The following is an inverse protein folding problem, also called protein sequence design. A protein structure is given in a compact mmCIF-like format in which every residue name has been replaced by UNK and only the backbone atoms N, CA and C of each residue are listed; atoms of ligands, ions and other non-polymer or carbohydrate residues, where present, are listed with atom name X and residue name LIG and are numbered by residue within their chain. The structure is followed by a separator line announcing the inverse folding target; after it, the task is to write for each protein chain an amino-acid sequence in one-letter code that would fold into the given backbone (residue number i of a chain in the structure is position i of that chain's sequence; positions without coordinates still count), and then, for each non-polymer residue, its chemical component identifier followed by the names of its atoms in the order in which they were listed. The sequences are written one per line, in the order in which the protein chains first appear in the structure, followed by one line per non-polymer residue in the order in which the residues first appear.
data_IF_473057469423
#
_entry.id   IF_473057469423
#
_cell.length_a   1.000
_cell.length_b   1.000
_cell.length_c   1.000
_cell.angle_alpha   90.00
_cell.angle_beta   90.00
_cell.angle_gamma   90.00
#
_symmetry.space_group_name_H-M   'P 1'
#
loop_
_entity.id
_entity.type
_entity.pdbx_description
1 polymer ?
#
# COMPACT_ATOMS: atom_id res chain seq x y z
N UNK A 1 26.36 4.38 0.48
CA UNK A 1 25.11 3.75 0.43
C UNK A 1 24.18 4.81 0.26
N UNK A 2 23.19 4.88 -0.85
CA UNK A 2 22.35 6.06 -0.51
C UNK A 2 21.35 6.14 0.55
N UNK A 3 21.20 7.58 0.66
CA UNK A 3 20.87 8.05 1.91
C UNK A 3 19.40 7.81 1.34
N UNK A 4 18.38 6.51 1.62
CA UNK A 4 16.98 5.85 2.47
C UNK A 4 16.15 6.71 1.63
N UNK A 5 15.37 7.04 0.33
CA UNK A 5 14.47 7.81 0.45
C UNK A 5 13.15 7.20 1.29
N UNK A 6 13.31 8.35 2.29
CA UNK A 6 12.23 7.92 3.07
C UNK A 6 10.93 8.29 2.33
N UNK A 7 9.68 7.20 2.68
CA UNK A 7 8.29 7.57 2.42
C UNK A 7 7.61 9.18 3.20
N UNK A 8 7.37 9.75 2.48
CA UNK A 8 6.82 10.71 2.64
C UNK A 8 5.45 10.71 2.28
N UNK A 9 4.89 11.48 3.31
CA UNK A 9 3.35 11.13 3.17
C UNK A 9 2.40 12.89 3.26
N UNK A 10 1.49 13.06 2.22
CA UNK A 10 1.09 14.20 1.71
C UNK A 10 0.63 14.66 3.43
N UNK A 11 -0.08 15.89 3.02
CA UNK A 11 -1.10 16.28 4.11
C UNK A 11 -2.39 15.43 4.19
N UNK A 12 -2.39 14.68 5.72
CA UNK A 12 -3.58 14.42 5.70
C UNK A 12 -4.93 14.73 5.97
N UNK A 13 -4.83 16.17 6.14
CA UNK A 13 -6.10 17.19 6.36
C UNK A 13 -6.14 16.94 8.09
N UNK A 14 -6.70 18.03 8.70
CA UNK A 14 -6.61 18.72 10.01
C UNK A 14 -7.10 17.73 10.45
N UNK A 15 -8.39 16.74 10.14
CA UNK A 15 -8.75 15.95 10.87
C UNK A 15 -7.82 14.47 11.65
N UNK A 16 -7.42 14.23 10.40
CA UNK A 16 -6.31 12.88 10.66
C UNK A 16 -5.48 13.22 11.10
N UNK A 17 -4.39 14.44 10.85
CA UNK A 17 -3.61 14.74 11.87
C UNK A 17 -3.66 15.08 13.11
N UNK A 18 -4.82 15.62 13.16
CA UNK A 18 -5.29 15.56 15.21
C UNK A 18 -5.58 14.52 15.78
N UNK A 19 -6.39 13.41 14.92
CA UNK A 19 -6.33 11.98 15.66
C UNK A 19 -4.63 11.46 15.73
N UNK A 20 -4.01 11.88 14.76
CA UNK A 20 -2.57 10.84 14.77
C UNK A 20 -2.11 12.03 15.91
N UNK A 21 -2.19 12.77 15.97
CA UNK A 21 -1.38 13.87 17.26
C UNK A 21 -2.01 12.96 19.02
N UNK A 22 -3.45 13.46 18.84
CA UNK A 22 -3.61 12.23 19.56
C UNK A 22 -3.18 11.00 20.15
N UNK A 23 -3.31 9.99 19.17
CA UNK A 23 -3.10 8.82 19.23
C UNK A 23 -1.30 8.48 19.23
N UNK A 24 -0.69 9.49 18.83
CA UNK A 24 0.96 9.55 19.07
C UNK A 24 1.11 9.74 20.63
N UNK A 25 0.29 10.63 21.01
CA UNK A 25 0.74 11.18 22.46
C UNK A 25 0.10 9.91 23.41
N UNK A 26 -1.10 9.27 23.36
CA UNK A 26 -1.22 8.00 24.35
C UNK A 26 -0.24 7.07 24.09
N UNK A 27 0.42 7.23 23.30
CA UNK A 27 1.02 5.76 22.86
C UNK A 27 2.61 6.14 22.98
N UNK A 28 2.68 7.05 23.62
CA UNK A 28 4.20 7.52 23.90
C UNK A 28 5.24 7.53 22.78
N UNK A 29 4.72 7.66 21.36
CA UNK A 29 5.34 7.74 20.18
C UNK A 29 5.12 9.22 19.41
N UNK A 30 6.72 9.11 18.55
CA UNK A 30 6.40 10.47 18.05
C UNK A 30 5.64 10.48 16.56
N UNK A 31 4.61 11.40 15.97
CA UNK A 31 3.54 10.93 14.98
C UNK A 31 4.43 10.36 13.94
N UNK A 32 5.98 10.39 13.61
CA UNK A 32 6.05 9.55 12.27
C UNK A 32 6.21 7.75 12.86
N UNK A 33 6.21 7.84 14.08
CA UNK A 33 6.72 6.59 14.36
C UNK A 33 5.21 5.51 14.36
N UNK A 34 4.20 6.73 15.03
CA UNK A 34 3.36 5.88 14.93
C UNK A 34 2.04 5.65 13.26
N UNK A 35 2.31 6.76 12.86
CA UNK A 35 2.06 6.56 11.30
C UNK A 35 2.47 5.48 10.64
N UNK A 36 3.82 5.35 11.00
CA UNK A 36 4.57 4.37 10.63
C UNK A 36 3.81 2.73 10.86
N UNK A 37 3.55 2.77 12.30
CA UNK A 37 2.82 1.29 12.68
C UNK A 37 1.66 0.86 12.64
N UNK A 38 0.66 2.45 12.46
CA UNK A 38 -1.06 2.13 11.59
C UNK A 38 -0.62 1.94 10.34
N UNK A 39 0.57 2.28 9.28
CA UNK A 39 -0.14 2.08 8.40
C UNK A 39 0.48 0.67 7.67
N UNK A 40 1.57 0.04 8.61
CA UNK A 40 1.87 -1.46 8.48
C UNK A 40 0.77 -2.35 9.17
N UNK A 41 0.16 -1.63 10.16
CA UNK A 41 -1.08 -2.65 10.44
C UNK A 41 -1.95 -2.89 9.39
N UNK A 42 -2.62 -1.29 8.66
CA UNK A 42 -3.62 -1.37 7.68
C UNK A 42 -2.94 -2.40 6.40
N UNK A 43 -1.58 -2.61 6.17
CA UNK A 43 -1.53 -2.94 4.98
C UNK A 43 -1.62 -4.45 5.39
N UNK A 44 -0.98 -5.39 6.71
CA UNK A 44 -1.42 -6.12 7.17
C UNK A 44 -2.80 -6.43 6.91
N UNK A 45 -3.68 -5.77 7.39
CA UNK A 45 -5.31 -5.87 7.09
C UNK A 45 -5.34 -6.53 5.93
N UNK A 46 -4.94 -5.43 4.33
CA UNK A 46 -5.05 -5.25 3.44
C UNK A 46 -4.53 -6.81 2.47
N UNK A 47 -3.22 -7.03 3.44
CA UNK A 47 -2.67 -8.10 2.73
C UNK A 47 -3.17 -9.08 1.67
N UNK A 48 -4.20 -10.10 2.24
CA UNK A 48 -4.88 -11.19 1.41
C UNK A 48 -5.57 -10.00 0.10
N UNK A 49 -6.54 -9.20 0.19
CA UNK A 49 -6.65 -8.23 -1.14
C UNK A 49 -6.17 -7.75 -1.91
N UNK A 50 -4.56 -7.31 -1.64
CA UNK A 50 -3.54 -7.14 -2.60
C UNK A 50 -3.46 -8.55 -3.05
N UNK A 51 -2.70 -9.55 -2.38
CA UNK A 51 -2.55 -11.23 -3.21
C UNK A 51 -3.88 -11.29 -4.05
N UNK A 52 -5.33 -11.38 -4.13
CA UNK A 52 -5.81 -11.16 -5.03
C UNK A 52 -6.03 -10.40 -6.31
N UNK A 53 -5.72 -9.67 -5.94
CA UNK A 53 -5.38 -8.09 -7.23
C UNK A 53 -4.26 -8.73 -8.00
N UNK A 54 -2.71 -9.24 -7.18
CA UNK A 54 -2.25 -9.61 -7.90
C UNK A 54 -2.25 -10.85 -8.81
N UNK A 55 -2.80 -11.72 -8.49
CA UNK A 55 -3.53 -13.05 -9.10
C UNK A 55 -4.30 -12.43 -10.42
N UNK A 56 -5.59 -11.77 -9.70
CA UNK A 56 -5.81 -11.17 -10.83
C UNK A 56 -5.50 -10.70 -12.15
N UNK A 57 -4.17 -9.47 -11.70
CA UNK A 57 -3.47 -9.03 -12.50
C UNK A 57 -2.50 -10.54 -13.77
N UNK A 58 -1.95 -11.46 -12.61
CA UNK A 58 -1.43 -12.43 -13.31
C UNK A 58 -2.19 -13.57 -14.47
N UNK A 59 -3.23 -13.49 -13.68
CA UNK A 59 -4.46 -14.22 -14.88
C UNK A 59 -4.48 -13.44 -15.90
N UNK A 60 -4.47 -12.07 -16.28
CA UNK A 60 -4.89 -11.23 -17.81
C UNK A 60 -3.46 -11.64 -18.16
N UNK A 61 -2.41 -11.64 -17.87
CA UNK A 61 -1.34 -11.64 -18.05
C UNK A 61 -0.34 -13.17 -18.70
N UNK A 62 -1.10 -14.40 -17.91
CA UNK A 62 -1.25 -15.61 -18.19
C UNK A 62 0.69 -16.15 -17.71
N UNK A 63 0.89 -15.39 -16.43
CA UNK A 63 1.71 -15.82 -15.77
C UNK A 63 1.61 -15.76 -14.11
N UNK A 64 2.72 -16.18 -13.51
CA UNK A 64 2.45 -17.16 -11.87
C UNK A 64 2.00 -15.54 -11.28
N UNK A 65 0.88 -15.89 -10.23
CA UNK A 65 1.25 -14.56 -9.15
C UNK A 65 2.27 -14.24 -8.63
N UNK A 66 3.07 -14.99 -7.89
CA UNK A 66 4.57 -14.52 -7.80
C UNK A 66 5.64 -13.96 -8.47
N UNK A 67 5.96 -14.26 -9.81
CA UNK A 67 6.11 -13.48 -11.02
C UNK A 67 5.61 -12.25 -11.22
N UNK A 68 4.29 -11.93 -11.49
CA UNK A 68 3.26 -11.12 -11.02
C UNK A 68 4.48 -9.71 -9.87
N UNK A 69 3.84 -10.89 -9.22
CA UNK A 69 4.34 -9.60 -7.28
C UNK A 69 5.65 -9.46 -7.91
N UNK A 70 6.79 -10.03 -7.99
CA UNK A 70 8.06 -10.01 -8.32
C UNK A 70 8.00 -8.96 -9.74
N UNK A 71 7.71 -8.32 -10.37
CA UNK A 71 7.81 -8.01 -11.19
C UNK A 71 7.24 -6.21 -10.71
N UNK A 72 6.16 -6.22 -10.22
CA UNK A 72 5.59 -4.93 -9.39
C UNK A 72 6.21 -4.56 -8.50
N UNK A 73 7.08 -5.36 -7.61
CA UNK A 73 8.29 -4.81 -6.71
C UNK A 73 9.58 -4.49 -7.60
N UNK A 74 9.73 -4.97 -8.04
CA UNK A 74 11.15 -4.17 -9.21
C UNK A 74 10.63 -3.27 -10.09
N UNK A 75 9.26 -2.60 -10.37
CA UNK A 75 8.59 -2.20 -11.42
C UNK A 75 9.23 -2.68 -12.73
N UNK A 76 8.87 -3.52 -13.15
CA UNK A 76 9.06 -4.11 -14.55
C UNK A 76 8.36 -4.99 -15.10
N UNK A 77 6.54 -4.79 -14.15
CA UNK A 77 5.52 -5.17 -15.16
C UNK A 77 5.04 -4.44 -16.08
N UNK A 78 4.29 -4.85 -16.93
CA UNK A 78 3.27 -4.11 -17.64
C UNK A 78 2.44 -3.16 -17.00
N UNK A 79 2.47 -1.93 -17.45
CA UNK A 79 1.33 -1.18 -16.86
C UNK A 79 -0.46 -1.79 -17.13
N UNK A 80 -0.80 -0.87 -15.35
CA UNK A 80 -2.32 -1.33 -15.41
C UNK A 80 -3.33 -0.83 -16.12
N UNK A 81 -4.15 -1.04 -17.14
CA UNK A 81 -5.17 -0.68 -17.73
C UNK A 81 -6.00 0.51 -16.57
N UNK A 82 -6.43 1.36 -17.47
CA UNK A 82 -7.92 1.79 -17.22
C UNK A 82 -9.06 0.98 -16.47
N UNK A 83 -9.36 -0.27 -17.24
CA UNK A 83 -9.92 -1.02 -17.38
C UNK A 83 -10.43 -1.93 -16.37
N UNK A 84 -8.62 -2.44 -16.12
CA UNK A 84 -8.23 -3.76 -15.26
C UNK A 84 -8.80 -2.74 -13.92
N UNK A 85 -8.10 -1.29 -13.51
CA UNK A 85 -8.13 -0.80 -12.52
C UNK A 85 -10.10 -0.52 -12.03
N UNK A 86 -10.62 -0.43 -13.18
CA UNK A 86 -12.05 -0.78 -12.91
C UNK A 86 -12.71 -2.03 -12.51
N UNK A 87 -12.27 -2.82 -13.00
CA UNK A 87 -12.25 -4.34 -12.48
C UNK A 87 -12.10 -4.55 -11.05
N UNK A 88 -10.79 -3.91 -10.83
CA UNK A 88 -10.39 -4.88 -9.70
C UNK A 88 -10.95 -3.29 -8.31
N UNK A 89 -11.85 -2.61 -8.90
CA UNK A 89 -12.81 -1.89 -7.59
C UNK A 89 -13.87 -2.22 -7.65
N UNK A 90 -14.87 -2.56 -9.07
CA UNK A 90 -16.60 -3.15 -8.55
C UNK A 90 -16.07 -4.62 -8.11
N UNK A 91 -15.02 -5.65 -8.15
CA UNK A 91 -14.70 -6.93 -7.68
C UNK A 91 -14.92 -6.86 -6.13
N UNK A 92 -14.62 -5.71 -5.13
CA UNK A 92 -14.59 -5.68 -3.89
C UNK A 92 -16.11 -5.34 -3.17
#
# INVERSE_FOLDING_TARGET
MARKDRLQIPNLGEWYEDLLRVDSLINGRSMPQQGQSLLCAKLQEREEKIKKRVAYLASKRGISPDEMWKQMVLGTYEPITREEVDELRNGD
#
